data_IF_837413698027
#
_entry.id   IF_837413698027
#
_cell.length_a   1.000
_cell.length_b   1.000
_cell.length_c   1.000
_cell.angle_alpha   90.00
_cell.angle_beta   90.00
_cell.angle_gamma   90.00
#
_symmetry.space_group_name_H-M   'P 1'
#
loop_
_entity.id
_entity.type
_entity.pdbx_description
1 polymer ?
#
# COMPACT_ATOMS: atom_id res chain seq x y z
N UNK A 1 -24.09 -9.78 8.74
CA UNK A 1 -23.42 -8.50 8.52
C UNK A 1 -21.66 -8.78 8.46
N UNK A 2 -21.06 -8.14 7.57
CA UNK A 2 -19.63 -8.94 7.26
C UNK A 2 -18.50 -7.78 8.86
N UNK A 3 -19.63 -6.97 8.97
CA UNK A 3 -18.70 -6.22 10.21
C UNK A 3 -19.20 -6.86 11.96
N UNK A 4 -20.26 -7.98 11.89
CA UNK A 4 -20.44 -8.37 12.98
C UNK A 4 -20.12 -10.32 12.65
N UNK A 5 -18.49 -10.11 12.97
CA UNK A 5 -17.76 -11.41 12.94
C UNK A 5 -18.50 -12.13 14.86
N UNK A 6 -17.92 -13.39 14.41
CA UNK A 6 -18.39 -14.01 16.01
C UNK A 6 -17.68 -14.04 16.76
N UNK A 7 -16.62 -13.37 17.21
CA UNK A 7 -15.76 -13.24 18.05
C UNK A 7 -16.23 -11.94 18.76
N UNK A 8 -15.42 -11.65 19.84
CA UNK A 8 -15.95 -10.67 20.76
C UNK A 8 -17.42 -10.20 21.31
N UNK A 9 -18.33 -11.21 21.10
CA UNK A 9 -19.67 -11.25 21.13
C UNK A 9 -19.40 -10.73 22.91
N UNK A 10 -20.51 -9.94 22.95
CA UNK A 10 -21.84 -9.28 22.42
C UNK A 10 -21.73 -7.93 21.43
N UNK A 11 -20.15 -7.69 21.66
CA UNK A 11 -20.19 -6.38 20.73
C UNK A 11 -20.33 -6.68 19.15
N UNK A 12 -20.74 -5.40 18.34
CA UNK A 12 -21.10 -5.64 17.05
C UNK A 12 -20.37 -4.59 16.55
N UNK A 13 -20.14 -4.79 15.11
CA UNK A 13 -18.55 -4.38 13.99
C UNK A 13 -17.71 -4.51 14.95
N UNK A 14 -17.57 -5.36 15.44
CA UNK A 14 -16.07 -5.89 15.80
C UNK A 14 -14.88 -6.13 14.67
N UNK A 15 -15.51 -6.51 13.60
CA UNK A 15 -14.60 -6.08 12.24
C UNK A 15 -14.10 -4.87 12.14
N UNK A 16 -14.56 -3.80 12.30
CA UNK A 16 -14.28 -2.54 12.32
C UNK A 16 -13.06 -2.33 12.99
N UNK A 17 -12.55 -2.92 14.41
CA UNK A 17 -11.61 -3.07 15.10
C UNK A 17 -10.42 -3.96 15.17
N UNK A 18 -10.47 -4.01 13.57
CA UNK A 18 -9.08 -5.00 13.07
C UNK A 18 -8.94 -4.48 11.77
N UNK A 19 -7.44 -4.96 11.12
CA UNK A 19 -7.36 -5.09 10.05
C UNK A 19 -8.31 -6.23 9.18
N UNK A 20 -8.78 -5.71 8.04
CA UNK A 20 -9.25 -6.35 7.28
C UNK A 20 -9.15 -7.21 6.17
N UNK A 21 -7.84 -7.09 5.65
CA UNK A 21 -7.42 -7.22 4.42
C UNK A 21 -7.91 -7.55 3.16
N UNK A 22 -8.82 -7.06 2.75
CA UNK A 22 -9.76 -7.29 1.84
C UNK A 22 -9.05 -7.43 0.56
N UNK A 23 -8.06 -6.05 0.41
CA UNK A 23 -6.64 -5.78 -0.68
C UNK A 23 -6.25 -7.37 -1.09
N UNK A 24 -6.40 -8.24 0.07
CA UNK A 24 -5.47 -9.69 -0.32
C UNK A 24 -6.29 -10.61 -0.57
N UNK A 25 -7.66 -10.48 -0.24
CA UNK A 25 -8.85 -12.12 -0.44
C UNK A 25 -8.76 -12.27 -1.81
N UNK A 26 -8.81 -12.03 -2.67
CA UNK A 26 -8.75 -12.22 -3.93
C UNK A 26 -7.36 -13.37 -4.00
N UNK A 27 -6.35 -13.24 -3.72
CA UNK A 27 -5.30 -14.11 -3.59
C UNK A 27 -5.74 -15.48 -2.77
N UNK A 28 -6.17 -15.30 -1.98
CA UNK A 28 -6.80 -16.67 -0.93
C UNK A 28 -7.95 -17.25 -1.93
N UNK A 29 -8.79 -16.56 -2.41
CA UNK A 29 -9.87 -16.72 -2.75
C UNK A 29 -9.92 -17.76 -4.26
N UNK A 30 -8.86 -17.13 -5.09
CA UNK A 30 -8.19 -18.23 -5.97
C UNK A 30 -7.69 -19.30 -5.46
N UNK A 31 -7.26 -19.67 -4.37
CA UNK A 31 -6.30 -21.12 -3.90
C UNK A 31 -7.51 -21.83 -3.34
N UNK A 32 -8.84 -21.04 -2.67
CA UNK A 32 -9.96 -21.93 -2.45
C UNK A 32 -10.96 -22.53 -3.55
N UNK A 33 -11.14 -21.54 -4.52
CA UNK A 33 -11.63 -22.07 -5.92
C UNK A 33 -10.62 -23.05 -6.29
N UNK A 34 -9.55 -23.12 -6.17
CA UNK A 34 -9.16 -24.24 -6.78
C UNK A 34 -8.65 -25.33 -6.10
N UNK A 35 -9.89 -25.68 -5.53
CA UNK A 35 -9.71 -27.07 -4.39
C UNK A 35 -9.09 -27.19 -3.26
N UNK A 36 -8.21 -25.97 -2.68
CA UNK A 36 -7.51 -26.18 -1.46
C UNK A 36 -8.16 -26.07 -0.07
N UNK A 37 -7.94 -26.73 0.71
CA UNK A 37 -8.38 -26.83 2.27
C UNK A 37 -8.42 -25.35 2.48
N UNK A 38 -8.64 -25.07 3.83
CA UNK A 38 -8.40 -23.43 4.55
C UNK A 38 -6.85 -23.47 5.27
N UNK A 39 -6.31 -24.20 5.22
CA UNK A 39 -4.82 -24.32 6.14
C UNK A 39 -4.21 -24.22 5.14
N UNK A 40 -3.87 -24.98 3.53
CA UNK A 40 -3.00 -25.03 2.65
C UNK A 40 -3.63 -23.71 1.82
N UNK A 41 -4.64 -23.35 1.51
CA UNK A 41 -5.16 -22.00 1.25
C UNK A 41 -4.60 -20.74 1.97
N UNK A 42 -4.75 -20.76 3.08
CA UNK A 42 -3.72 -19.78 3.72
C UNK A 42 -2.41 -19.54 3.80
N UNK A 43 -1.64 -21.41 3.70
CA UNK A 43 -0.56 -20.79 3.44
C UNK A 43 -0.06 -20.63 2.42
N UNK A 44 -0.51 -20.89 1.32
CA UNK A 44 -0.25 -20.19 0.15
C UNK A 44 -0.32 -18.90 -0.48
N UNK A 45 -1.29 -18.22 0.67
CA UNK A 45 -1.86 -17.04 0.48
C UNK A 45 -0.39 -16.27 1.34
N UNK A 46 0.02 -16.70 2.08
CA UNK A 46 1.28 -15.98 2.99
C UNK A 46 2.09 -16.36 2.08
N UNK A 47 1.94 -17.27 1.33
CA UNK A 47 3.60 -17.41 0.46
C UNK A 47 3.45 -16.34 -0.59
N UNK A 48 2.23 -15.98 -1.02
CA UNK A 48 2.56 -15.56 -1.93
C UNK A 48 2.48 -13.64 -1.81
N UNK A 49 2.43 -13.11 -0.83
CA UNK A 49 2.34 -12.07 -0.14
C UNK A 49 3.92 -11.85 -0.38
N UNK A 50 4.75 -12.79 0.36
CA UNK A 50 6.54 -13.52 0.66
C UNK A 50 7.07 -12.82 -0.55
N UNK A 51 6.61 -13.62 -2.02
CA UNK A 51 6.83 -12.92 -3.49
C UNK A 51 6.26 -11.85 -3.43
N UNK A 52 5.23 -11.40 -3.27
CA UNK A 52 4.89 -9.77 -3.68
C UNK A 52 5.73 -9.09 -3.00
N UNK A 53 5.55 -9.31 -1.52
CA UNK A 53 6.76 -7.72 -0.64
C UNK A 53 8.20 -7.76 -1.74
N UNK A 54 8.69 -8.83 -2.41
CA UNK A 54 9.80 -9.12 -2.62
C UNK A 54 9.51 -8.98 -4.20
N UNK A 55 9.14 -8.97 -5.11
CA UNK A 55 8.82 -8.59 -6.24
C UNK A 55 8.42 -7.42 -6.59
N UNK A 56 7.67 -6.79 -6.05
CA UNK A 56 7.36 -5.08 -6.03
C UNK A 56 8.30 -3.87 -5.70
N UNK A 57 8.90 -4.94 -4.34
CA UNK A 57 10.35 -4.49 -3.82
C UNK A 57 11.43 -3.87 -4.88
N UNK A 58 11.57 -5.34 -5.34
CA UNK A 58 12.85 -5.49 -6.73
C UNK A 58 12.44 -4.30 -7.87
N UNK A 59 11.20 -4.70 -8.12
CA UNK A 59 10.58 -3.38 -9.32
C UNK A 59 10.98 -2.05 -8.40
N UNK A 60 10.57 -1.61 -7.74
CA UNK A 60 10.29 -0.02 -7.06
C UNK A 60 12.68 0.00 -6.63
N UNK A 61 12.93 -0.66 -6.21
CA UNK A 61 14.68 -0.38 -6.30
C UNK A 61 15.22 -0.41 -7.53
N UNK A 62 14.83 -1.78 -8.71
CA UNK A 62 15.27 -1.39 -9.76
C UNK A 62 15.40 -0.23 -11.03
N UNK A 63 13.74 -0.10 -10.71
CA UNK A 63 13.70 1.45 -11.14
C UNK A 63 14.26 2.21 -10.99
N UNK A 64 14.73 2.30 -9.43
CA UNK A 64 15.75 3.68 -8.84
C UNK A 64 17.06 3.42 -9.28
N UNK A 65 17.91 2.55 -8.65
CA UNK A 65 19.05 2.08 -8.78
C UNK A 65 19.90 1.66 -10.71
N UNK A 66 18.55 0.91 -10.58
CA UNK A 66 19.27 0.42 -12.26
C UNK A 66 20.90 -0.96 -12.00
N UNK A 67 20.79 -1.11 -10.68
CA UNK A 67 21.35 -2.62 -10.07
C UNK A 67 20.46 -3.41 -9.95
N UNK A 68 20.56 -4.57 -10.56
CA UNK A 68 19.96 -5.68 -9.98
C UNK A 68 20.34 -6.27 -9.22
N UNK A 69 21.60 -6.50 -8.47
CA UNK A 69 22.25 -7.24 -7.38
C UNK A 69 21.72 -6.70 -6.41
N UNK A 70 22.05 -4.88 -6.46
CA UNK A 70 21.41 -4.38 -5.62
C UNK A 70 20.37 -4.48 -4.98
N UNK A 71 19.15 -4.08 -6.18
CA UNK A 71 18.09 -4.34 -5.79
C UNK A 71 17.08 -5.86 -5.08
N UNK A 72 18.28 -6.28 -5.90
CA UNK A 72 17.71 -8.25 -5.45
C UNK A 72 17.76 -8.22 -4.07
N UNK A 73 18.73 -7.59 -3.48
CA UNK A 73 19.22 -7.61 -1.64
C UNK A 73 18.34 -6.75 -0.96
N UNK A 74 18.26 -5.70 -1.15
CA UNK A 74 17.22 -4.90 -1.07
C UNK A 74 16.04 -5.39 -1.07
N UNK A 75 15.37 -6.13 -1.94
CA UNK A 75 13.75 -6.81 -2.37
C UNK A 75 13.70 -7.73 -1.09
N UNK A 76 15.37 -8.57 -1.12
CA UNK A 76 15.33 -9.93 -0.22
C UNK A 76 15.28 -9.41 1.63
N UNK A 77 15.80 -8.27 1.47
CA UNK A 77 15.71 -8.42 2.91
C UNK A 77 14.26 -7.47 3.50
N UNK A 78 13.60 -6.47 2.38
CA UNK A 78 12.55 -6.06 2.58
C UNK A 78 11.33 -7.32 2.55
N UNK A 79 11.37 -8.63 1.60
CA UNK A 79 10.62 -9.28 2.07
C UNK A 79 10.99 -10.34 3.13
N UNK A 80 12.15 -11.02 3.52
CA UNK A 80 12.83 -12.18 4.45
C UNK A 80 12.93 -11.57 5.35
N UNK A 81 13.11 -10.87 5.90
CA UNK A 81 13.97 -10.13 7.38
C UNK A 81 13.51 -10.69 8.37
N UNK A 82 14.50 -11.04 9.45
CA UNK A 82 13.84 -11.45 10.48
C UNK A 82 12.96 -10.94 11.39
N UNK A 83 12.90 -9.85 11.39
CA UNK A 83 11.60 -9.33 11.85
C UNK A 83 10.26 -9.68 11.23
N UNK A 84 10.16 -9.89 10.06
CA UNK A 84 9.62 -10.25 9.31
C UNK A 84 8.68 -11.69 9.74
N UNK A 85 9.79 -12.38 9.60
CA UNK A 85 9.76 -13.68 10.13
C UNK A 85 8.84 -13.94 11.49
N UNK A 86 9.91 -13.10 12.33
CA UNK A 86 9.11 -13.12 13.91
C UNK A 86 7.77 -12.26 14.29
N UNK A 87 7.21 -11.93 12.75
CA UNK A 87 5.52 -11.53 13.04
C UNK A 87 4.72 -12.39 12.55
N UNK A 88 4.89 -13.92 12.54
CA UNK A 88 4.10 -14.85 11.67
C UNK A 88 2.80 -14.94 12.03
N UNK A 89 2.54 -14.65 13.62
CA UNK A 89 1.78 -13.95 14.40
C UNK A 89 0.45 -13.14 14.30
N UNK A 90 1.36 -11.90 13.16
CA UNK A 90 0.53 -10.95 12.88
C UNK A 90 0.61 -10.61 11.46
N UNK A 91 -0.22 -11.61 11.15
CA UNK A 91 -0.64 -11.44 9.92
C UNK A 91 -0.63 -10.65 8.91
N UNK A 92 -1.40 -9.44 9.44
CA UNK A 92 -1.62 -8.17 9.35
C UNK A 92 -1.18 -7.28 9.03
N UNK A 93 0.43 -7.67 8.80
CA UNK A 93 1.83 -7.11 8.71
C UNK A 93 2.55 -7.49 7.35
N UNK A 94 2.15 -8.24 6.72
CA UNK A 94 2.49 -8.72 5.83
C UNK A 94 1.95 -8.15 4.52
N UNK A 95 0.93 -7.53 4.32
CA UNK A 95 0.52 -7.08 2.83
C UNK A 95 0.93 -5.49 2.87
N UNK A 96 2.32 -5.65 2.56
CA UNK A 96 2.79 -4.00 2.65
C UNK A 96 3.64 -4.00 0.90
N UNK A 97 3.23 -4.81 0.30
CA UNK A 97 3.84 -5.01 -0.97
C UNK A 97 4.05 -4.10 -2.02
N UNK A 98 3.03 -3.33 -1.97
CA UNK A 98 2.53 -2.06 -2.95
C UNK A 98 3.27 -0.77 -2.39
N UNK A 99 3.65 -0.81 -1.08
CA UNK A 99 4.29 0.22 -0.20
C UNK A 99 5.59 0.84 -1.25
N UNK A 100 6.27 -0.02 -0.98
CA UNK A 100 7.55 0.77 -2.28
C UNK A 100 7.02 0.86 -3.74
N UNK A 101 6.52 0.73 -4.29
CA UNK A 101 6.01 1.10 -5.07
C UNK A 101 5.34 2.44 -5.15
N UNK A 102 4.59 2.44 -4.30
CA UNK A 102 3.71 4.13 -3.97
C UNK A 102 4.89 5.08 -3.36
N UNK A 103 6.02 4.79 -2.65
CA UNK A 103 7.39 5.61 -2.47
C UNK A 103 7.94 5.87 -3.96
N UNK A 104 8.32 5.18 -4.60
CA UNK A 104 8.52 5.05 -5.79
C UNK A 104 7.85 6.26 -6.84
N UNK A 105 6.22 5.74 -6.97
CA UNK A 105 5.34 6.58 -7.79
C UNK A 105 5.55 8.34 -6.98
N UNK A 106 5.84 8.41 -6.26
CA UNK A 106 5.51 9.63 -5.19
C UNK A 106 7.00 10.45 -4.96
N UNK A 107 8.10 9.71 -5.29
CA UNK A 107 9.38 10.44 -5.80
C UNK A 107 9.03 10.83 -6.87
N UNK A 108 8.52 10.23 -7.91
CA UNK A 108 8.84 10.59 -9.24
C UNK A 108 7.74 11.94 -9.61
N UNK A 109 6.92 11.58 -9.07
CA UNK A 109 5.45 12.56 -9.31
C UNK A 109 6.27 14.15 -8.61
N UNK A 110 7.00 13.96 -7.35
CA UNK A 110 7.95 14.97 -7.12
C UNK A 110 9.17 15.84 -7.64
N UNK A 111 9.35 14.68 -8.69
CA UNK A 111 10.76 14.98 -9.42
C UNK A 111 10.02 15.16 -10.56
N UNK A 112 9.40 14.46 -11.15
CA UNK A 112 8.88 14.82 -12.68
C UNK A 112 7.60 15.20 -12.91
N UNK A 113 6.87 15.73 -11.99
CA UNK A 113 5.34 16.95 -11.70
C UNK A 113 4.84 15.84 -12.46
N UNK A 114 4.76 14.57 -12.98
CA UNK A 114 3.47 14.40 -14.18
C UNK A 114 2.36 13.56 -13.14
N UNK A 115 1.15 14.31 -13.36
CA UNK A 115 0.15 13.91 -12.60
C UNK A 115 -0.06 12.38 -12.55
N UNK A 116 -0.49 11.42 -13.38
CA UNK A 116 -0.03 10.52 -13.68
C UNK A 116 0.54 9.16 -12.38
N UNK A 117 1.58 9.62 -11.76
CA UNK A 117 2.38 9.47 -10.74
C UNK A 117 1.65 10.14 -9.77
N UNK A 118 1.02 10.70 -9.35
CA UNK A 118 0.03 11.32 -8.02
C UNK A 118 -1.10 10.33 -8.03
N UNK A 119 -1.76 10.14 -9.62
CA UNK A 119 -2.61 8.98 -9.43
C UNK A 119 -2.53 7.62 -9.12
N UNK A 120 -1.13 7.38 -9.40
CA UNK A 120 -0.67 5.92 -9.30
C UNK A 120 -0.13 5.54 -7.24
N UNK A 121 0.22 6.51 -7.10
CA UNK A 121 0.56 6.83 -5.49
C UNK A 121 -0.51 6.80 -4.97
N UNK A 122 -1.90 7.71 -5.22
CA UNK A 122 -3.07 7.79 -4.72
C UNK A 122 -3.96 6.23 -4.31
N UNK A 123 -3.90 5.77 -5.90
CA UNK A 123 -4.55 4.46 -5.96
C UNK A 123 -3.79 3.40 -5.39
N UNK A 124 -2.84 3.46 -5.06
CA UNK A 124 -1.37 2.01 -4.45
C UNK A 124 -1.82 2.60 -2.78
N UNK A 125 -2.18 3.47 -2.22
CA UNK A 125 -2.46 4.26 -1.08
C UNK A 125 -3.53 3.46 -0.69
N UNK A 126 -4.83 3.94 -1.70
CA UNK A 126 -6.00 3.61 -1.45
C UNK A 126 -5.94 2.14 -1.05
N UNK A 127 -4.97 0.95 -2.24
CA UNK A 127 -5.54 0.00 -1.90
C UNK A 127 -4.50 -0.79 -1.02
N UNK A 128 -3.60 -0.09 -0.42
CA UNK A 128 -2.71 -0.18 1.10
C UNK A 128 -3.81 -0.02 2.27
N UNK A 129 -4.80 0.68 2.02
CA UNK A 129 -5.82 0.90 2.89
C UNK A 129 -6.94 -0.42 3.06
N UNK A 130 -6.91 -0.92 2.07
CA UNK A 130 -8.08 -2.42 1.59
C UNK A 130 -7.04 -3.63 2.32
N UNK A 131 -5.52 -3.59 2.09
CA UNK A 131 -4.74 -4.84 2.54
C UNK A 131 -4.59 -4.39 4.12
N UNK A 132 -4.53 -3.48 4.82
CA UNK A 132 -4.29 -3.35 6.12
C UNK A 132 -4.13 -1.94 6.58
N UNK A 133 -5.23 -1.58 7.33
CA UNK A 133 -4.96 0.32 7.54
C UNK A 133 -4.37 0.63 8.62
N UNK A 134 -3.81 0.17 9.42
CA UNK A 134 -2.37 0.30 9.92
C UNK A 134 -1.12 0.61 8.93
N UNK A 135 -1.29 -0.43 8.03
CA UNK A 135 0.49 -0.35 7.49
C UNK A 135 -0.04 0.85 6.51
N UNK A 136 -0.69 1.49 6.03
CA UNK A 136 -1.99 2.73 5.33
C UNK A 136 -1.69 3.75 5.81
N UNK A 137 -2.08 3.95 7.49
CA UNK A 137 -1.77 4.72 7.65
C UNK A 137 -0.01 5.39 8.00
N UNK A 138 0.55 4.42 8.37
CA UNK A 138 2.59 4.44 8.21
C UNK A 138 3.08 4.91 7.06
N UNK A 139 2.26 4.25 5.84
CA UNK A 139 2.51 4.46 4.98
C UNK A 139 2.57 6.09 4.57
N UNK A 140 0.92 6.86 5.09
CA UNK A 140 0.68 7.82 4.83
C UNK A 140 1.76 8.62 5.46
N UNK A 141 2.21 8.75 6.83
CA UNK A 141 3.00 9.13 7.52
C UNK A 141 4.20 9.43 6.66
N UNK A 142 5.11 8.11 6.03
CA UNK A 142 5.81 8.57 5.58
C UNK A 142 6.20 9.18 4.26
N UNK A 143 5.40 9.81 3.23
CA UNK A 143 4.89 10.23 2.08
C UNK A 143 4.64 11.82 3.06
N UNK A 144 4.03 11.82 3.63
CA UNK A 144 4.10 13.45 4.63
C UNK A 144 5.75 13.69 4.62
N UNK A 145 6.17 13.12 5.56
CA UNK A 145 7.69 13.42 6.08
C UNK A 145 8.41 13.18 4.52
N UNK A 146 8.00 12.28 3.60
CA UNK A 146 9.48 12.21 2.64
C UNK A 146 9.08 13.56 1.51
N UNK A 147 8.14 13.97 1.65
CA UNK A 147 7.30 15.58 1.28
C UNK A 147 7.99 16.43 1.54
N UNK A 148 7.53 16.51 2.77
CA UNK A 148 8.58 17.55 3.98
C UNK A 148 9.81 17.49 3.75
N UNK A 149 10.94 16.67 4.12
CA UNK A 149 11.90 16.67 3.47
C UNK A 149 12.51 16.86 2.18
N UNK A 150 11.85 16.66 1.26
CA UNK A 150 12.00 16.94 -0.12
C UNK A 150 12.47 18.10 -0.14
N UNK A 151 10.78 18.71 -0.07
CA UNK A 151 10.42 20.28 -0.39
C UNK A 151 11.71 21.11 0.67
N UNK A 152 11.98 20.68 1.98
CA UNK A 152 13.14 21.62 2.48
C UNK A 152 14.63 21.36 1.83
N UNK A 153 14.92 20.46 1.02
CA UNK A 153 15.57 20.24 0.50
C UNK A 153 16.52 20.67 -0.69
N UNK A 154 15.76 20.45 -1.27
CA UNK A 154 15.44 20.84 -2.82
C UNK A 154 15.04 22.07 -2.71
N UNK A 155 14.54 23.01 -2.23
CA UNK A 155 13.80 24.38 -1.32
C UNK A 155 13.03 25.14 -3.33
N UNK A 156 12.52 23.80 -4.15
CA UNK A 156 11.89 24.20 -5.44
C UNK A 156 10.64 24.96 -5.00
N UNK A 157 10.78 26.64 -5.50
CA UNK A 157 9.32 26.64 -5.43
C UNK A 157 8.62 27.13 -6.69
N UNK A 158 9.02 26.17 -7.68
CA UNK A 158 8.28 26.05 -9.32
C UNK A 158 6.85 24.87 -9.05
N UNK A 159 6.73 24.52 -7.98
CA UNK A 159 6.05 23.99 -7.30
C UNK A 159 4.26 24.79 -7.42
N UNK A 160 4.92 26.35 -6.72
CA UNK A 160 3.48 27.14 -6.90
C UNK A 160 3.04 27.07 -8.39
N UNK A 161 3.80 27.31 -9.72
CA UNK A 161 3.07 27.23 -10.73
C UNK A 161 2.58 26.16 -11.28
N UNK A 162 2.67 25.23 -10.60
CA UNK A 162 1.94 23.78 -11.16
C UNK A 162 0.59 24.42 -10.48
N UNK A 163 0.31 24.49 -9.22
CA UNK A 163 -0.63 25.36 -8.88
C UNK A 163 -1.34 26.53 -9.02
N UNK A 164 -1.02 26.92 -9.52
CA UNK A 164 -1.98 27.98 -10.87
C UNK A 164 -2.38 27.24 -11.80
N UNK A 165 -2.08 26.37 -12.99
CA UNK A 165 -2.93 25.73 -13.73
C UNK A 165 -3.79 25.14 -13.56
N UNK A 166 -4.93 25.83 -13.97
CA UNK A 166 -6.44 25.18 -13.13
C UNK A 166 -6.58 24.21 -13.90
N UNK A 167 -6.43 23.57 -15.01
CA UNK A 167 -6.44 21.92 -15.37
C UNK A 167 -5.74 20.96 -14.60
N UNK A 168 -4.51 21.16 -14.08
CA UNK A 168 -4.06 20.22 -13.41
C UNK A 168 -4.72 20.55 -11.55
N UNK A 169 -5.15 21.68 -11.24
CA UNK A 169 -5.88 21.86 -9.91
C UNK A 169 -7.02 20.76 -10.30
N UNK A 170 -7.79 20.86 -11.38
CA UNK A 170 -8.79 19.96 -11.41
C UNK A 170 -8.45 18.85 -11.52
N UNK A 171 -7.50 18.26 -11.99
CA UNK A 171 -7.15 16.82 -12.08
C UNK A 171 -6.84 16.38 -10.27
N UNK A 172 -6.00 17.44 -9.88
CA UNK A 172 -5.77 17.45 -8.26
C UNK A 172 -7.42 16.59 -7.38
N UNK A 173 -7.90 17.84 -8.00
CA UNK A 173 -9.27 17.50 -7.13
C UNK A 173 -9.99 16.11 -7.05
N UNK A 174 -10.23 16.27 -8.60
CA UNK A 174 -10.58 14.82 -9.18
C UNK A 174 -10.34 13.33 -8.70
N UNK A 175 -8.76 13.62 -8.27
CA UNK A 175 -8.00 12.45 -8.24
C UNK A 175 -8.49 12.35 -6.45
N UNK A 176 -8.00 12.92 -5.81
CA UNK A 176 -8.56 13.76 -4.32
C UNK A 176 -9.95 13.17 -4.34
N UNK A 177 -10.94 13.57 -4.45
CA UNK A 177 -12.63 13.35 -4.79
C UNK A 177 -12.88 11.47 -4.87
N UNK A 178 -11.80 11.00 -6.16
CA UNK A 178 -12.07 9.85 -6.23
C UNK A 178 -11.55 8.95 -4.97
N UNK A 179 -10.57 9.02 -4.29
CA UNK A 179 -9.81 8.62 -3.40
C UNK A 179 -10.61 8.66 -2.27
N UNK A 180 -11.37 9.70 -1.69
CA UNK A 180 -12.52 9.95 -0.80
C UNK A 180 -13.13 8.77 -1.41
N UNK A 181 -14.32 8.79 -2.40
CA UNK A 181 -15.02 7.71 -2.66
C UNK A 181 -14.60 6.30 -3.05
N UNK A 182 -13.22 6.12 -2.81
CA UNK A 182 -12.96 5.04 -3.03
C UNK A 182 -13.06 4.36 -1.59
N UNK A 183 -12.56 5.25 -0.49
CA UNK A 183 -12.13 4.79 0.98
C UNK A 183 -13.61 4.74 1.77
N UNK A 184 -14.71 5.05 0.94
CA UNK A 184 -15.98 5.30 2.09
C UNK A 184 -16.68 3.70 2.26
N UNK A 185 -16.35 2.73 1.76
CA UNK A 185 -16.60 1.38 1.80
C UNK A 185 -16.06 1.13 3.20
N UNK A 186 -14.59 1.62 3.72
CA UNK A 186 -14.04 1.01 4.81
C UNK A 186 -14.46 1.95 5.98
N UNK A 187 -15.34 3.13 6.22
CA UNK A 187 -15.77 4.19 6.97
C UNK A 187 -17.17 3.77 7.45
N UNK A 188 -17.82 2.72 6.95
CA UNK A 188 -18.86 2.49 6.72
C UNK A 188 -19.15 1.47 7.46
N UNK A 189 -18.76 1.13 8.77
CA UNK A 189 -19.48 -0.03 9.69
C UNK A 189 -20.72 -0.75 9.39
#
# INVERSE_FOLDING_TARGET
NYWDAPFLYPYKNVTALSDNLFGTLPIYAVFRSGGADRETAFQLWLLSLFALNFICCFIALNSWSKNVVLSSVGAYVFAFSIYNLGQLDHVQVFPKFIAPLVLFWFWKFLSERKIKYFLFTSLGLIYQFYCGMYLAFMLSYILLFFGIAYFAIYRDRSWLNEFKNKKQLIYFASIIGLSVVLLLPLLKP
#
